data_IF_100333680062
#
_entry.id   IF_100333680062
#
_cell.length_a   1.000
_cell.length_b   1.000
_cell.length_c   1.000
_cell.angle_alpha   90.00
_cell.angle_beta   90.00
_cell.angle_gamma   90.00
#
_symmetry.space_group_name_H-M   'P 1'
#
loop_
_entity.id
_entity.type
_entity.pdbx_description
1 polymer ?
#
# COMPACT_ATOMS: atom_id res chain seq x y z
N UNK A 1 -6.85 15.62 20.89
CA UNK A 1 -5.24 15.31 20.52
C UNK A 1 -4.90 14.20 21.17
N UNK A 2 -4.72 13.51 19.85
CA UNK A 2 -4.23 11.95 19.97
C UNK A 2 -5.03 10.67 19.92
N UNK A 3 -5.51 10.65 19.02
CA UNK A 3 -5.52 9.18 17.94
C UNK A 3 -4.36 8.57 17.78
N UNK A 4 -3.85 8.35 18.76
CA UNK A 4 -2.41 7.16 18.29
C UNK A 4 -3.20 6.62 18.18
N UNK A 5 -2.95 6.17 16.74
CA UNK A 5 -3.45 5.14 15.66
C UNK A 5 -2.05 3.97 15.85
N UNK A 6 -2.64 3.19 17.05
CA UNK A 6 -2.40 2.26 17.44
C UNK A 6 -1.24 0.90 16.55
N UNK A 7 -1.68 1.04 15.07
CA UNK A 7 -1.23 -0.22 14.34
C UNK A 7 0.21 -0.20 14.45
N UNK A 8 0.22 -1.83 14.75
CA UNK A 8 1.93 -2.30 14.57
C UNK A 8 2.99 -1.61 13.66
N UNK A 9 3.71 -1.05 13.78
CA UNK A 9 4.84 -0.79 12.48
C UNK A 9 5.34 -1.76 11.80
N UNK A 10 4.37 -3.25 11.91
CA UNK A 10 4.60 -4.49 11.49
C UNK A 10 3.17 -4.38 10.09
N UNK A 11 2.11 -3.77 9.97
CA UNK A 11 0.95 -3.56 9.51
C UNK A 11 1.39 -2.55 8.47
N UNK A 12 2.92 -2.63 7.84
CA UNK A 12 3.35 -1.73 7.27
C UNK A 12 2.37 -1.17 5.68
N UNK A 13 1.36 -1.64 5.47
CA UNK A 13 0.23 -1.49 4.01
C UNK A 13 -1.56 -0.68 4.85
N UNK A 14 -1.48 -0.11 4.19
CA UNK A 14 -2.88 0.73 4.28
C UNK A 14 -3.71 1.21 3.57
N UNK A 15 -4.87 0.25 2.83
CA UNK A 15 -5.51 0.74 1.66
C UNK A 15 -6.77 1.74 1.91
N UNK A 16 -5.97 2.53 1.16
CA UNK A 16 -7.34 4.31 1.50
C UNK A 16 -8.34 4.37 0.95
N UNK A 17 -8.09 4.28 -0.82
CA UNK A 17 -9.45 4.17 -1.86
C UNK A 17 -9.38 3.29 -3.00
N UNK A 18 -10.51 3.01 -3.50
CA UNK A 18 -10.26 2.85 -5.24
C UNK A 18 -11.02 3.41 -5.76
N UNK A 19 -10.09 4.37 -7.04
CA UNK A 19 -10.56 4.81 -7.42
C UNK A 19 -11.43 4.12 -9.20
N UNK A 20 -12.86 3.65 -9.26
CA UNK A 20 -13.79 3.18 -9.85
C UNK A 20 -13.48 3.34 -11.79
N UNK A 21 -13.32 4.70 -11.71
CA UNK A 21 -13.14 4.90 -13.23
C UNK A 21 -11.95 4.59 -13.61
N UNK A 22 -10.79 4.55 -13.01
CA UNK A 22 -9.60 4.40 -13.41
C UNK A 22 -8.48 3.29 -13.24
N UNK A 23 -9.63 2.74 -12.25
CA UNK A 23 -9.11 1.05 -11.90
C UNK A 23 -7.71 1.14 -11.01
N UNK A 24 -8.16 2.37 -10.39
CA UNK A 24 -6.55 2.64 -9.02
C UNK A 24 -6.76 2.60 -7.82
N UNK A 25 -6.32 1.70 -7.37
CA UNK A 25 -5.61 1.59 -5.72
C UNK A 25 -4.60 2.23 -5.13
N UNK A 26 -5.32 2.99 -4.20
CA UNK A 26 -4.19 3.92 -3.50
C UNK A 26 -4.08 3.37 -2.17
N UNK A 27 -2.72 3.01 -2.17
CA UNK A 27 -1.96 2.37 -0.73
C UNK A 27 -1.68 3.47 -0.15
N UNK A 28 -0.97 3.49 1.02
CA UNK A 28 -0.17 4.36 1.95
C UNK A 28 0.64 3.38 2.96
N UNK A 29 1.65 3.54 2.56
CA UNK A 29 2.93 2.90 3.04
C UNK A 29 3.67 3.51 4.18
N UNK A 30 4.05 2.80 5.19
CA UNK A 30 4.87 3.39 6.30
C UNK A 30 6.13 3.93 5.49
N UNK A 31 6.88 5.23 5.85
CA UNK A 31 8.31 5.97 5.32
C UNK A 31 9.28 4.49 5.39
N UNK A 32 9.54 3.74 6.67
CA UNK A 32 10.14 2.51 7.07
C UNK A 32 10.53 1.51 5.86
N UNK A 33 9.20 1.45 5.42
CA UNK A 33 9.16 0.12 4.21
C UNK A 33 9.73 1.21 2.66
N UNK A 34 9.06 2.24 2.70
CA UNK A 34 9.93 2.58 2.05
C UNK A 34 11.79 2.95 1.73
N UNK A 35 12.20 2.84 2.72
CA UNK A 35 13.26 3.26 3.41
C UNK A 35 14.53 2.18 3.34
N UNK A 36 13.53 1.10 3.59
CA UNK A 36 14.64 -0.59 3.41
C UNK A 36 14.42 -1.41 2.29
N UNK A 37 15.39 -1.66 2.04
CA UNK A 37 15.28 -2.38 0.67
C UNK A 37 15.06 -3.65 0.21
N UNK A 38 15.01 -4.32 1.50
CA UNK A 38 14.16 -5.50 1.73
C UNK A 38 12.79 -5.61 1.73
N UNK A 39 12.18 -4.47 2.05
CA UNK A 39 11.08 -3.81 2.27
C UNK A 39 10.22 -3.38 1.27
N UNK A 40 10.87 -3.00 0.24
CA UNK A 40 10.63 -2.66 -1.13
C UNK A 40 10.32 -3.86 -1.49
N UNK A 41 11.47 -4.78 -1.64
CA UNK A 41 10.76 -5.94 -2.56
C UNK A 41 9.53 -6.91 -2.08
N UNK A 42 9.60 -6.54 -0.61
CA UNK A 42 8.38 -7.28 -0.06
C UNK A 42 6.55 -6.12 -0.43
N UNK A 43 7.38 -4.80 -0.51
CA UNK A 43 5.92 -3.81 -1.01
C UNK A 43 5.58 -4.34 -2.58
N UNK A 44 6.79 -4.96 -3.59
CA UNK A 44 6.87 -4.58 -5.20
C UNK A 44 5.97 -6.33 -4.79
N UNK A 45 6.42 -7.29 -4.63
CA UNK A 45 5.80 -8.85 -4.54
C UNK A 45 4.68 -8.36 -4.10
N UNK A 46 4.02 -7.33 -3.39
CA UNK A 46 2.42 -7.10 -2.64
C UNK A 46 1.99 -6.43 -3.58
N UNK A 47 2.45 -5.87 -4.53
CA UNK A 47 1.54 -4.74 -5.57
C UNK A 47 1.39 -5.74 -6.69
N UNK A 48 2.43 -6.73 -7.15
CA UNK A 48 2.44 -8.06 -8.43
C UNK A 48 0.88 -8.54 -7.90
N UNK A 49 0.96 -8.71 -6.67
CA UNK A 49 0.10 -9.69 -6.28
C UNK A 49 -1.73 -9.08 -6.75
N UNK A 50 -1.38 -8.01 -6.22
CA UNK A 50 -2.82 -7.10 -5.92
C UNK A 50 -3.43 -7.21 -7.58
N UNK A 51 -1.99 -6.69 -8.74
CA UNK A 51 -2.73 -6.38 -9.94
C UNK A 51 -2.97 -7.27 -10.72
N UNK A 52 -2.16 -8.81 -10.34
CA UNK A 52 -2.44 -10.62 -10.92
C UNK A 52 -3.81 -10.80 -10.17
N UNK A 53 -3.99 -10.60 -9.35
CA UNK A 53 -5.54 -11.26 -8.87
C UNK A 53 -6.46 -10.09 -8.25
N UNK A 54 -6.29 -8.82 -8.66
CA UNK A 54 -7.35 -7.73 -8.58
C UNK A 54 -7.80 -7.65 -10.01
N UNK A 55 -8.83 -8.73 -10.23
CA UNK A 55 -9.87 -8.93 -11.70
C UNK A 55 -9.83 -6.76 -11.77
N UNK A 56 -10.15 -5.99 -11.06
CA UNK A 56 -10.79 -4.46 -11.33
C UNK A 56 -9.74 -3.86 -11.25
N UNK A 57 -8.12 -4.14 -10.95
CA UNK A 57 -7.28 -3.22 -10.54
C UNK A 57 -5.98 -3.30 -11.90
N UNK A 58 -6.29 -1.95 -12.34
CA UNK A 58 -5.09 -1.62 -13.38
C UNK A 58 -3.87 -0.89 -13.19
N UNK A 59 -3.91 -0.39 -11.66
CA UNK A 59 -3.04 0.28 -11.32
C UNK A 59 -2.81 0.42 -9.51
N UNK A 60 -1.46 0.23 -9.02
CA UNK A 60 -1.40 0.64 -7.65
C UNK A 60 -0.90 1.92 -7.40
N UNK A 61 -1.25 2.87 -6.43
CA UNK A 61 -0.72 4.29 -6.54
C UNK A 61 -0.14 3.96 -4.36
N UNK A 62 1.48 4.01 -5.00
CA UNK A 62 1.69 4.06 -3.42
C UNK A 62 2.16 4.81 -3.05
N UNK A 63 1.59 5.87 -1.58
CA UNK A 63 1.89 7.16 -1.27
C UNK A 63 2.47 6.36 0.28
N UNK A 64 2.88 8.11 0.83
CA UNK A 64 4.14 7.42 2.18
C UNK A 64 2.88 8.22 3.29
N UNK A 65 2.77 7.75 4.18
CA UNK A 65 2.22 8.02 5.30
C UNK A 65 3.31 8.78 6.20
#
# INVERSE_FOLDING_TARGET
>A
MSEDDGKDPLEGFHFDDFDEDTKTLSIRVHKYVLDHPDQKDALLTKVAEILEFGDEIDQVKVTKR
#
